data_IF_564592835112
#
_entry.id   IF_564592835112
#
_cell.length_a   1.000
_cell.length_b   1.000
_cell.length_c   1.000
_cell.angle_alpha   90.00
_cell.angle_beta   90.00
_cell.angle_gamma   90.00
#
_symmetry.space_group_name_H-M   'P 1'
#
loop_
_entity.id
_entity.type
_entity.pdbx_description
1 polymer ?
#
# COMPACT_ATOMS: atom_id res chain seq x y z
N UNK A 1 16.11 10.57 15.99
CA UNK A 1 14.49 10.40 14.77
C UNK A 1 15.32 9.10 13.75
N UNK A 2 14.51 8.25 14.00
CA UNK A 2 14.63 7.43 12.52
C UNK A 2 14.39 7.02 11.47
N UNK A 3 13.40 7.88 11.00
CA UNK A 3 12.43 8.04 9.75
C UNK A 3 12.08 9.22 9.11
N UNK A 4 13.20 10.55 9.62
CA UNK A 4 13.53 11.63 8.95
C UNK A 4 14.64 11.36 7.49
N UNK A 5 14.38 10.65 6.66
CA UNK A 5 15.28 10.68 5.70
C UNK A 5 15.96 11.33 4.85
N UNK A 6 17.21 11.56 4.68
CA UNK A 6 17.63 12.58 3.36
C UNK A 6 17.09 12.15 1.99
N UNK A 7 17.53 13.32 1.25
CA UNK A 7 16.66 13.05 0.06
C UNK A 7 17.19 12.15 -0.74
N UNK A 8 18.93 12.51 -0.49
CA UNK A 8 20.26 11.94 -1.12
C UNK A 8 20.19 10.50 -0.68
N UNK A 9 20.35 10.00 0.19
CA UNK A 9 19.84 8.49 1.14
C UNK A 9 18.67 8.05 0.12
N UNK A 10 17.66 8.62 0.04
CA UNK A 10 16.35 7.98 -0.30
C UNK A 10 16.72 7.81 -2.04
N UNK A 11 17.28 8.62 -2.71
CA UNK A 11 17.66 8.67 -4.23
C UNK A 11 18.46 6.99 -4.44
N UNK A 12 19.86 7.26 -3.44
CA UNK A 12 20.05 5.88 -3.33
C UNK A 12 19.55 4.57 -3.20
N UNK A 13 18.53 4.63 -2.65
CA UNK A 13 18.03 3.27 -2.21
C UNK A 13 16.98 2.92 -3.24
N UNK A 14 16.53 3.96 -4.07
CA UNK A 14 15.93 3.75 -5.05
C UNK A 14 16.83 3.71 -6.51
N UNK A 15 18.15 3.75 -6.27
CA UNK A 15 18.84 3.99 -7.74
C UNK A 15 18.31 2.69 -8.84
N UNK A 16 17.79 1.29 -8.36
CA UNK A 16 17.72 0.16 -8.84
C UNK A 16 16.03 0.61 -9.33
N UNK A 17 15.22 0.74 -8.88
CA UNK A 17 13.90 1.24 -9.15
C UNK A 17 13.97 2.34 -10.56
N UNK A 18 14.50 3.43 -9.94
CA UNK A 18 14.94 4.50 -10.88
C UNK A 18 16.17 4.07 -12.35
N UNK A 19 16.44 3.15 -12.01
CA UNK A 19 17.12 2.76 -13.71
C UNK A 19 15.89 2.08 -14.70
N UNK A 20 14.67 1.90 -13.84
CA UNK A 20 13.66 1.39 -14.28
C UNK A 20 12.74 2.05 -15.27
N UNK A 21 12.22 3.17 -14.16
CA UNK A 21 11.06 3.96 -13.71
C UNK A 21 11.87 5.80 -13.86
N UNK A 22 11.16 6.12 -14.56
CA UNK A 22 11.61 7.70 -14.30
C UNK A 22 11.07 8.28 -12.64
N UNK A 23 11.51 9.68 -12.29
CA UNK A 23 11.11 9.99 -10.43
C UNK A 23 9.72 10.06 -11.01
N UNK A 24 9.54 10.65 -11.63
CA UNK A 24 7.76 11.12 -12.26
C UNK A 24 6.91 10.05 -12.17
N UNK A 25 7.34 8.55 -13.13
CA UNK A 25 6.54 7.44 -12.84
C UNK A 25 6.81 6.94 -11.36
N UNK A 26 7.88 6.58 -11.14
CA UNK A 26 7.83 6.71 -9.63
C UNK A 26 6.86 7.10 -8.55
N UNK A 27 7.05 8.54 -8.64
CA UNK A 27 5.91 9.50 -8.02
C UNK A 27 4.25 8.87 -8.03
N UNK A 28 4.03 8.97 -9.19
CA UNK A 28 2.70 8.34 -9.52
C UNK A 28 2.63 7.09 -9.04
N UNK A 29 3.38 6.17 -8.99
CA UNK A 29 3.03 4.79 -8.15
C UNK A 29 3.13 5.09 -7.01
N UNK A 30 3.69 5.44 -6.50
CA UNK A 30 3.45 6.22 -5.20
C UNK A 30 2.04 7.01 -4.85
N UNK A 31 1.51 7.82 -5.75
CA UNK A 31 0.66 8.59 -5.40
C UNK A 31 -0.76 7.84 -6.02
N UNK A 32 -0.87 6.55 -6.79
CA UNK A 32 -1.58 5.65 -7.21
C UNK A 32 -1.73 4.70 -6.07
N UNK A 33 -0.73 4.58 -5.43
CA UNK A 33 -0.85 2.95 -4.17
C UNK A 33 -2.01 4.11 -2.73
N UNK A 34 -1.18 5.21 -2.56
CA UNK A 34 -1.41 6.19 -1.18
C UNK A 34 -3.00 6.38 -1.92
N UNK A 35 -3.84 6.81 -2.98
CA UNK A 35 -5.27 6.60 -3.53
C UNK A 35 -5.94 5.31 -3.20
N UNK A 36 -5.17 3.57 -3.44
CA UNK A 36 -5.80 2.41 -3.31
C UNK A 36 -6.18 2.07 -1.72
N UNK A 37 -4.85 2.97 -0.98
CA UNK A 37 -4.80 2.54 0.34
C UNK A 37 -6.08 3.75 1.52
N UNK A 38 -6.51 4.80 0.52
CA UNK A 38 -7.04 5.55 0.72
C UNK A 38 -8.76 5.04 0.55
N UNK A 39 -8.95 4.53 -0.57
CA UNK A 39 -10.09 3.64 -1.10
C UNK A 39 -10.51 2.85 -0.29
N UNK A 40 -9.54 1.90 0.42
CA UNK A 40 -9.91 0.32 0.95
C UNK A 40 -10.06 0.90 2.53
N UNK A 41 -9.49 1.74 2.93
CA UNK A 41 -9.82 2.55 4.36
C UNK A 41 -11.33 3.27 4.47
N UNK A 42 -11.72 4.31 3.52
CA UNK A 42 -12.98 4.10 3.63
C UNK A 42 -14.03 3.10 3.59
N UNK A 43 -13.92 2.22 2.67
CA UNK A 43 -14.89 0.89 2.09
C UNK A 43 -14.75 0.05 3.53
N UNK A 44 -13.55 0.20 4.37
CA UNK A 44 -13.36 -0.46 5.96
C UNK A 44 -14.11 0.57 7.05
N UNK A 45 -14.61 1.41 6.72
CA UNK A 45 -14.98 2.71 7.73
C UNK A 45 -13.62 3.34 8.91
N UNK A 46 -12.71 2.99 8.34
CA UNK A 46 -11.56 3.19 9.07
C UNK A 46 -11.13 4.68 9.24
N UNK A 47 -10.64 5.83 10.68
CA UNK A 47 -10.71 6.44 10.99
C UNK A 47 -9.38 7.47 9.97
N UNK A 48 -9.30 8.35 9.67
CA UNK A 48 -7.95 9.03 8.82
C UNK A 48 -6.65 8.62 9.28
N UNK A 49 -6.64 8.82 10.31
CA UNK A 49 -5.50 8.17 11.80
C UNK A 49 -5.04 6.71 11.24
N UNK A 50 -5.53 5.72 10.65
CA UNK A 50 -5.29 4.81 10.64
C UNK A 50 -4.64 4.38 9.04
N UNK A 51 -5.71 5.41 8.32
CA UNK A 51 -5.29 5.22 7.09
C UNK A 51 -3.59 5.90 6.68
N UNK A 52 -3.96 7.40 7.40
CA UNK A 52 -2.30 7.82 7.35
C UNK A 52 -1.12 7.00 7.31
N UNK A 53 -1.58 5.81 9.06
CA UNK A 53 -0.43 5.59 9.37
C UNK A 53 0.04 4.36 8.30
N UNK A 54 -0.90 3.28 7.81
CA UNK A 54 -0.73 2.23 6.96
C UNK A 54 0.01 3.39 5.53
N UNK A 55 -0.30 4.86 5.47
CA UNK A 55 -0.01 5.31 3.48
C UNK A 55 1.71 5.57 4.41
N UNK A 56 1.96 5.90 5.31
CA UNK A 56 3.30 6.16 5.94
C UNK A 56 4.27 4.85 6.29
N UNK A 57 3.11 3.73 6.37
CA UNK A 57 3.95 2.19 6.33
C UNK A 57 4.54 1.63 5.40
N UNK A 58 3.63 2.17 4.05
CA UNK A 58 3.27 1.87 2.94
C UNK A 58 4.96 2.31 2.20
N UNK A 59 4.79 3.88 2.91
CA UNK A 59 6.23 4.98 2.03
C UNK A 59 7.56 4.66 2.69
N UNK A 60 7.26 3.93 3.83
CA UNK A 60 8.94 3.64 5.19
C UNK A 60 9.19 2.23 4.11
N UNK A 61 8.40 1.77 3.55
CA UNK A 61 9.12 0.59 2.73
C UNK A 61 9.63 0.44 1.89
N UNK A 62 8.63 1.44 0.86
CA UNK A 62 9.26 1.57 -0.37
C UNK A 62 10.44 2.00 -0.18
N UNK A 63 10.55 3.29 0.45
CA UNK A 63 11.96 4.41 1.15
C UNK A 63 13.12 3.42 1.03
N UNK A 64 13.47 1.91 1.76
CA UNK A 64 14.20 1.23 1.79
C UNK A 64 14.29 0.00 0.89
N UNK A 65 13.16 -0.04 0.33
CA UNK A 65 12.83 -1.63 -0.39
C UNK A 65 12.72 -1.24 -1.77
N UNK A 66 13.24 -2.29 -2.87
CA UNK A 66 12.51 -1.93 -4.01
C UNK A 66 11.09 -2.27 -4.24
N UNK A 67 10.50 -1.80 -5.22
CA UNK A 67 9.21 -1.96 -5.47
C UNK A 67 9.32 -3.67 -6.32
N UNK A 68 10.02 -4.41 -6.20
CA UNK A 68 10.37 -5.52 -6.89
C UNK A 68 10.49 -6.50 -5.66
N UNK A 69 10.43 -6.09 -4.84
CA UNK A 69 10.52 -7.01 -3.38
C UNK A 69 9.04 -7.73 -3.07
N UNK A 70 8.18 -6.63 -3.01
CA UNK A 70 6.51 -7.03 -2.56
C UNK A 70 6.00 -6.45 -4.15
N UNK A 71 4.96 -7.06 -3.79
CA UNK A 71 3.81 -6.27 -4.63
C UNK A 71 3.52 -5.11 -4.09
N UNK A 72 3.19 -4.54 -4.17
CA UNK A 72 2.65 -2.96 -3.69
C UNK A 72 1.23 -2.93 -3.68
N UNK A 73 0.28 -4.57 -4.51
CA UNK A 73 -0.86 -4.51 -4.25
C UNK A 73 -1.33 -5.69 -3.27
N UNK A 74 -0.06 -6.05 -2.47
CA UNK A 74 0.29 -7.26 -1.28
C UNK A 74 -0.06 -6.57 -0.01
N UNK A 75 0.94 -5.58 -0.48
CA UNK A 75 1.99 -4.41 0.86
C UNK A 75 0.54 -3.93 1.34
N UNK A 76 -0.35 -3.13 0.37
CA UNK A 76 -1.07 -1.81 0.54
C UNK A 76 -2.25 -2.45 1.72
N UNK A 77 -2.67 -3.83 1.69
CA UNK A 77 -4.07 -4.32 2.28
C UNK A 77 -3.16 -4.54 4.24
N UNK A 78 -1.82 -5.35 3.77
CA UNK A 78 -1.07 -5.29 4.88
C UNK A 78 -0.32 -4.45 6.04
N UNK A 79 -0.29 -3.08 5.28
CA UNK A 79 -0.11 -1.65 5.87
C UNK A 79 -1.48 -1.67 6.57
N UNK A 80 -2.90 -1.58 6.44
CA UNK A 80 -3.86 -1.02 6.78
C UNK A 80 -4.19 -2.18 7.99
N UNK A 81 -4.00 -3.64 7.72
CA UNK A 81 -4.09 -4.23 8.80
C UNK A 81 -3.59 -4.29 10.03
N UNK A 82 -2.01 -4.13 9.84
CA UNK A 82 -1.05 -3.40 10.14
C UNK A 82 -1.50 -2.29 11.52
N UNK A 83 -1.62 -1.43 10.36
CA UNK A 83 -2.33 0.20 11.28
C UNK A 83 -3.83 -0.04 11.89
N UNK A 84 -4.24 -0.92 11.41
CA UNK A 84 -5.70 -1.05 12.09
C UNK A 84 -5.66 -1.28 13.58
N UNK A 85 -4.44 -2.33 13.87
CA UNK A 85 -4.37 -3.16 14.98
C UNK A 85 -3.38 -1.95 15.87
N UNK A 86 -2.24 -1.24 15.08
CA UNK A 86 -1.84 0.14 15.84
C UNK A 86 -2.83 0.94 16.64
N UNK A 87 -3.22 1.31 15.85
CA UNK A 87 -4.64 2.70 15.90
C UNK A 87 -5.57 2.11 17.37
N UNK A 88 -5.65 0.94 17.57
CA UNK A 88 -6.74 0.44 18.30
C UNK A 88 -8.42 0.38 17.70
N UNK A 89 -8.20 0.40 16.72
CA UNK A 89 -9.24 0.77 15.80
C UNK A 89 -10.53 -0.50 15.49
N UNK A 90 -9.95 -1.48 16.10
CA UNK A 90 -10.52 -2.77 16.17
C UNK A 90 -10.05 -4.12 15.20
N UNK A 91 -10.45 -5.17 15.62
CA UNK A 91 -9.93 -6.02 14.67
C UNK A 91 -10.79 -6.71 13.60
N UNK A 92 -10.11 -6.11 12.19
CA UNK A 92 -10.37 -6.55 10.78
C UNK A 92 -10.49 -8.10 10.45
N UNK A 93 -11.70 -8.92 10.70
CA UNK A 93 -11.78 -10.39 10.22
C UNK A 93 -10.77 -10.07 8.47
N UNK A 94 -10.18 -11.15 8.29
CA UNK A 94 -9.35 -11.46 7.34
C UNK A 94 -10.49 -11.89 6.05
N UNK A 95 -11.13 -11.98 6.38
CA UNK A 95 -12.35 -12.69 4.92
C UNK A 95 -12.47 -11.10 4.99
N UNK A 96 -13.13 -9.92 5.61
CA UNK A 96 -13.67 -8.65 5.40
C UNK A 96 -12.75 -8.18 4.38
N UNK A 97 -11.12 -8.07 5.37
CA UNK A 97 -9.99 -7.44 4.25
C UNK A 97 -10.19 -7.78 2.77
N UNK A 98 -9.56 -8.98 2.19
CA UNK A 98 -10.05 -9.74 1.62
C UNK A 98 -11.27 -9.20 0.59
N UNK A 99 -12.18 -9.06 1.09
CA UNK A 99 -13.73 -9.05 -0.19
C UNK A 99 -13.22 -7.56 -0.58
N UNK A 100 -13.16 -6.77 0.64
CA UNK A 100 -13.15 -5.07 0.29
C UNK A 100 -12.03 -5.20 -0.83
N UNK A 101 -10.89 -5.58 -0.58
CA UNK A 101 -9.85 -5.26 -1.72
C UNK A 101 -9.97 -5.96 -2.78
N UNK A 102 -11.05 -6.92 -2.81
CA UNK A 102 -11.63 -7.35 -4.21
C UNK A 102 -12.38 -6.59 -4.66
N UNK A 103 -12.97 -5.82 -4.09
CA UNK A 103 -14.29 -5.36 -4.49
C UNK A 103 -13.65 -3.67 -4.75
N UNK A 104 -12.95 -3.20 -4.17
CA UNK A 104 -11.81 -1.56 -4.42
C UNK A 104 -11.40 -2.25 -5.78
N UNK A 105 -10.27 -2.95 -5.82
CA UNK A 105 -10.02 -3.21 -6.98
C UNK A 105 -10.87 -3.28 -8.45
N UNK A 106 -11.74 -4.46 -8.29
CA UNK A 106 -12.61 -4.47 -9.71
C UNK A 106 -13.74 -3.11 -9.44
N UNK A 107 -13.92 -2.16 -8.65
CA UNK A 107 -14.55 -0.98 -9.00
C UNK A 107 -14.24 0.53 -9.16
N UNK A 108 -13.22 0.40 -8.79
CA UNK A 108 -12.19 1.71 -8.62
C UNK A 108 -11.03 1.89 -9.59
N UNK A 109 -10.24 0.65 -9.54
CA UNK A 109 -9.04 0.45 -10.24
C UNK A 109 -9.15 -0.41 -11.52
N UNK A 110 -10.29 -0.95 -12.33
CA UNK A 110 -10.80 -1.89 -13.25
C UNK A 110 -9.90 -1.38 -14.29
N UNK A 111 -9.87 -0.35 -14.91
CA UNK A 111 -8.88 0.39 -15.55
C UNK A 111 -7.44 0.09 -15.55
N UNK A 112 -6.87 -0.11 -14.38
CA UNK A 112 -5.70 -0.32 -14.24
C UNK A 112 -5.49 -2.11 -14.13
N UNK A 113 -6.36 -2.50 -13.87
CA UNK A 113 -6.02 -4.08 -13.63
C UNK A 113 -7.53 -4.92 -14.19
N UNK A 114 -7.57 -4.89 -15.81
CA UNK A 114 -8.38 -4.93 -16.36
C UNK A 114 -8.16 -6.99 -16.18
N UNK A 115 -9.62 -7.24 -15.87
CA UNK A 115 -9.40 -8.96 -15.58
C UNK A 115 -8.55 -9.54 -14.82
N UNK A 116 -8.29 -8.88 -13.69
CA UNK A 116 -7.31 -9.47 -12.69
C UNK A 116 -8.49 -9.35 -11.45
N UNK A 117 -8.43 -10.36 -11.01
CA UNK A 117 -9.03 -10.53 -9.45
C UNK A 117 -7.99 -9.99 -8.42
N UNK A 118 -8.25 -9.77 -7.46
CA UNK A 118 -7.12 -9.69 -6.77
C UNK A 118 -6.12 -10.86 -6.33
N UNK A 119 -5.17 -11.05 -6.64
CA UNK A 119 -3.83 -12.40 -6.93
C UNK A 119 -4.01 -13.18 -5.42
N UNK A 120 -4.18 -12.20 -4.55
CA UNK A 120 -3.85 -12.38 -3.49
C UNK A 120 -4.56 -13.07 -2.62
N UNK A 121 -4.27 -14.44 -1.58
CA UNK A 121 -5.48 -14.90 -0.94
C UNK A 121 -4.71 -14.26 0.65
N UNK A 122 -5.50 -14.68 1.79
CA UNK A 122 -5.31 -14.38 3.43
C UNK A 122 -4.37 -14.77 3.81
N UNK A 123 -3.54 -15.99 3.41
CA UNK A 123 -1.97 -16.57 3.83
C UNK A 123 -1.31 -15.59 3.28
N UNK A 124 -1.03 -14.96 2.04
CA UNK A 124 -0.11 -14.27 2.12
C UNK A 124 -0.13 -12.48 2.35
N UNK A 125 -1.09 -12.10 3.20
CA UNK A 125 -1.33 -10.90 3.95
C UNK A 125 -0.95 -11.07 5.39
N UNK A 126 -0.34 -12.12 6.02
CA UNK A 126 -0.83 -12.58 7.36
C UNK A 126 0.40 -13.63 7.65
#
# INVERSE_FOLDING_TARGET
QQWILDKQDLTRERQFDLSILTDDEYQKVLIFFAGVIQNLGEQLKLRQQVIATATVYFKRFYARNSLRCIDPLLLAPTCIFLASKVEEFGVISNTRLITTCQNVIKSKFGYAYPNQEFPYRTNHIL
#
